data_IF_921625025921
#
_entry.id   IF_921625025921
#
_cell.length_a   1.000
_cell.length_b   1.000
_cell.length_c   1.000
_cell.angle_alpha   90.00
_cell.angle_beta   90.00
_cell.angle_gamma   90.00
#
_symmetry.space_group_name_H-M   'P 1'
#
loop_
_entity.id
_entity.type
_entity.pdbx_description
1 polymer ?
#
# COMPACT_ATOMS: atom_id res chain seq x y z
N UNK A 1 -9.58 -2.23 -33.37
CA UNK A 1 -9.37 -1.01 -32.85
C UNK A 1 -8.56 -1.09 -31.97
N UNK A 2 -6.67 -0.55 -31.74
CA UNK A 2 -6.51 -0.25 -30.29
C UNK A 2 -6.59 0.68 -29.89
N UNK A 3 -7.05 0.67 -28.24
CA UNK A 3 -7.29 1.67 -27.43
C UNK A 3 -6.64 2.91 -27.79
N UNK A 4 -6.30 3.87 -27.68
CA UNK A 4 -5.94 5.13 -27.53
C UNK A 4 -5.02 5.61 -26.11
N UNK A 5 -3.70 6.23 -26.27
CA UNK A 5 -3.22 6.09 -25.21
C UNK A 5 -3.82 6.94 -23.87
N UNK A 6 -4.46 7.83 -24.08
CA UNK A 6 -5.10 8.55 -22.92
C UNK A 6 -6.38 7.65 -22.39
N UNK A 7 -7.01 6.56 -23.04
CA UNK A 7 -7.73 5.62 -23.01
C UNK A 7 -6.91 4.06 -22.07
N UNK A 8 -5.79 4.32 -22.58
CA UNK A 8 -5.10 3.08 -21.74
C UNK A 8 -4.81 3.70 -20.39
N UNK A 9 -4.33 4.84 -20.28
CA UNK A 9 -3.88 5.44 -19.04
C UNK A 9 -4.81 5.50 -17.73
N UNK A 10 -6.40 5.98 -18.27
CA UNK A 10 -7.70 5.94 -17.90
C UNK A 10 -7.79 4.55 -17.18
N UNK A 11 -7.78 3.68 -17.80
CA UNK A 11 -7.81 2.54 -17.35
C UNK A 11 -7.22 1.87 -16.49
N UNK A 12 -5.53 2.18 -16.25
CA UNK A 12 -4.56 1.80 -16.01
C UNK A 12 -4.56 2.78 -14.09
N UNK A 13 -5.07 3.62 -14.22
CA UNK A 13 -5.57 4.91 -13.66
C UNK A 13 -6.77 4.09 -12.15
N UNK A 14 -7.78 3.67 -13.65
CA UNK A 14 -8.89 2.69 -12.97
C UNK A 14 -8.84 1.75 -12.08
N UNK A 15 -7.88 0.78 -12.29
CA UNK A 15 -7.45 -0.52 -12.12
C UNK A 15 -6.82 -0.05 -10.51
N UNK A 16 -5.78 0.91 -10.70
CA UNK A 16 -5.32 1.67 -9.57
C UNK A 16 -6.08 1.58 -8.47
N UNK A 17 -7.40 2.52 -8.60
CA UNK A 17 -8.31 3.20 -7.88
C UNK A 17 -8.92 2.01 -6.82
N UNK A 18 -8.89 1.00 -7.76
CA UNK A 18 -9.72 -0.43 -7.43
C UNK A 18 -9.12 -1.60 -6.53
N UNK A 19 -7.65 -1.50 -6.67
CA UNK A 19 -6.70 -2.22 -5.89
C UNK A 19 -6.70 -1.42 -4.68
N UNK A 20 -7.23 -0.27 -4.35
CA UNK A 20 -6.60 0.49 -2.97
C UNK A 20 -8.06 0.72 -2.66
N UNK A 21 -9.05 1.02 -2.91
CA UNK A 21 -10.52 1.18 -2.17
C UNK A 21 -10.69 0.38 -1.60
N UNK A 22 -11.08 -1.02 -2.21
CA UNK A 22 -11.93 -1.68 -1.53
C UNK A 22 -10.93 -2.36 -0.31
N UNK A 23 -9.74 -2.43 -0.31
CA UNK A 23 -8.65 -2.39 0.79
C UNK A 23 -8.73 -1.40 1.73
N UNK A 24 -8.61 0.32 1.82
CA UNK A 24 -8.26 1.60 2.76
C UNK A 24 -10.10 1.02 3.23
N UNK A 25 -10.69 1.32 2.47
CA UNK A 25 -12.15 1.26 2.76
C UNK A 25 -12.96 0.51 4.13
N UNK A 26 -11.86 -0.85 4.33
CA UNK A 26 -11.84 -1.85 5.21
C UNK A 26 -11.96 -1.03 6.46
N UNK A 27 -10.63 -0.25 7.00
CA UNK A 27 -10.09 0.47 7.94
C UNK A 27 -11.63 0.93 8.74
N UNK A 28 -12.32 2.18 7.99
CA UNK A 28 -13.36 2.38 8.97
C UNK A 28 -14.30 2.21 8.98
N UNK A 29 -14.82 0.69 8.57
CA UNK A 29 -15.71 -0.22 8.67
C UNK A 29 -15.52 -1.14 9.58
N UNK A 30 -14.19 -1.33 10.22
CA UNK A 30 -13.48 -2.69 11.00
C UNK A 30 -14.17 -2.71 12.65
N UNK A 31 -14.72 -1.51 13.08
CA UNK A 31 -15.71 -1.51 14.42
C UNK A 31 -16.70 -2.00 14.25
N UNK A 32 -17.80 -1.75 13.21
CA UNK A 32 -18.73 -1.92 13.32
C UNK A 32 -18.83 -3.56 13.02
N UNK A 33 -17.94 -4.08 11.43
CA UNK A 33 -17.21 -5.32 11.72
C UNK A 33 -17.06 -6.34 12.96
N UNK A 34 -16.48 -5.92 13.56
CA UNK A 34 -16.02 -6.31 14.57
C UNK A 34 -17.24 -6.84 15.55
N UNK A 35 -18.30 -5.78 15.79
CA UNK A 35 -19.50 -5.75 16.77
C UNK A 35 -20.40 -6.91 15.91
N UNK A 36 -20.62 -6.55 14.49
CA UNK A 36 -21.31 -7.59 14.14
C UNK A 36 -21.40 -9.17 13.83
N UNK A 37 -19.78 -9.16 13.68
CA UNK A 37 -19.15 -10.78 13.83
C UNK A 37 -19.03 -11.15 14.92
N UNK A 38 -18.62 -10.57 16.05
CA UNK A 38 -18.00 -11.19 17.32
C UNK A 38 -16.90 -11.30 17.54
N UNK A 39 -16.33 -10.49 16.34
CA UNK A 39 -14.72 -10.91 16.28
C UNK A 39 -13.58 -10.02 17.38
N UNK A 40 -12.69 -10.90 17.67
CA UNK A 40 -11.30 -10.21 18.72
C UNK A 40 -10.77 -9.20 17.48
N UNK A 41 -10.23 -8.06 17.76
CA UNK A 41 -8.99 -6.72 17.45
C UNK A 41 -8.31 -7.75 16.88
N UNK A 42 -7.70 -8.96 17.25
CA UNK A 42 -6.76 -9.67 16.57
C UNK A 42 -7.11 -10.36 15.29
N UNK A 43 -8.08 -10.84 15.32
CA UNK A 43 -9.07 -11.24 13.86
C UNK A 43 -9.31 -10.65 13.05
N UNK A 44 -10.29 -9.09 13.53
CA UNK A 44 -10.22 -8.21 12.97
C UNK A 44 -8.98 -7.25 12.30
N UNK A 45 -7.87 -7.29 12.93
CA UNK A 45 -6.52 -6.77 12.24
C UNK A 45 -5.68 -7.54 11.43
N UNK A 46 -6.06 -9.06 11.41
CA UNK A 46 -5.88 -10.04 10.44
C UNK A 46 -6.70 -10.29 8.80
N UNK A 47 -8.03 -9.26 9.19
CA UNK A 47 -8.10 -8.99 7.77
C UNK A 47 -7.50 -8.25 7.01
N UNK A 48 -6.95 -6.52 7.54
CA UNK A 48 -6.66 -5.82 7.35
C UNK A 48 -4.94 -6.07 6.68
N UNK A 49 -4.60 -7.19 7.54
CA UNK A 49 -2.92 -7.86 7.24
C UNK A 49 -2.81 -8.83 6.24
N UNK A 50 -4.10 -9.34 5.59
CA UNK A 50 -4.15 -10.81 4.46
C UNK A 50 -4.00 -9.77 3.39
N UNK A 51 -4.63 -8.78 2.94
CA UNK A 51 -4.12 -8.13 1.75
C UNK A 51 -2.55 -7.67 1.25
N UNK A 52 -2.06 -7.58 2.39
CA UNK A 52 -0.43 -6.96 2.55
C UNK A 52 0.59 -8.04 2.52
N UNK A 53 0.19 -8.89 3.03
CA UNK A 53 0.80 -10.62 3.17
C UNK A 53 0.63 -10.67 1.26
N UNK A 54 -0.54 -10.78 1.32
CA UNK A 54 -0.45 -11.43 -0.44
C UNK A 54 0.21 -11.03 -1.33
N UNK A 55 0.05 -9.21 -0.86
CA UNK A 55 1.17 -8.60 -2.15
C UNK A 55 2.76 -9.00 -1.79
N UNK A 56 3.09 -9.43 -0.84
CA UNK A 56 4.25 -9.76 -0.14
C UNK A 56 4.62 -11.16 -1.05
N UNK A 57 3.36 -12.33 -0.98
CA UNK A 57 3.21 -13.70 -1.10
C UNK A 57 3.47 -13.64 -2.70
N UNK A 58 2.16 -12.61 -3.50
CA UNK A 58 2.22 -12.87 -4.72
C UNK A 58 3.17 -12.02 -5.81
N UNK A 59 3.99 -11.14 -5.43
CA UNK A 59 5.30 -10.43 -5.60
C UNK A 59 6.00 -10.99 -6.63
N UNK A 60 6.84 -12.66 -6.40
CA UNK A 60 7.46 -13.39 -7.39
C UNK A 60 6.17 -14.27 -8.27
N UNK A 61 5.45 -14.68 -8.05
CA UNK A 61 4.64 -15.45 -8.33
C UNK A 61 3.63 -14.46 -9.51
N UNK A 62 3.51 -13.52 -8.83
CA UNK A 62 2.19 -12.32 -10.31
C UNK A 62 3.48 -11.93 -11.47
N UNK A 63 4.63 -11.86 -11.14
CA UNK A 63 5.57 -11.59 -12.02
C UNK A 63 6.00 -12.62 -12.83
N UNK A 64 6.09 -13.67 -13.06
CA UNK A 64 6.40 -15.12 -13.45
C UNK A 64 4.93 -15.27 -14.36
N UNK A 65 3.66 -14.93 -13.67
CA UNK A 65 2.71 -14.76 -14.57
C UNK A 65 2.47 -14.01 -15.33
N UNK A 66 2.87 -12.66 -15.33
CA UNK A 66 3.09 -11.54 -16.25
C UNK A 66 4.25 -11.72 -17.63
N UNK A 67 5.30 -12.71 -16.89
CA UNK A 67 5.97 -13.22 -18.15
C UNK A 67 5.84 -14.48 -19.32
N UNK A 68 4.60 -15.07 -18.56
CA UNK A 68 3.65 -16.16 -19.29
C UNK A 68 2.68 -15.46 -19.87
N UNK A 69 1.72 -14.78 -19.33
CA UNK A 69 0.30 -14.58 -19.93
C UNK A 69 0.20 -12.94 -20.70
N UNK A 70 1.06 -12.03 -19.86
CA UNK A 70 1.81 -10.81 -20.34
C UNK A 70 0.40 -10.09 -19.26
N UNK A 71 1.15 -8.59 -19.23
CA UNK A 71 0.22 -8.06 -17.85
C UNK A 71 -1.23 -7.87 -18.24
N UNK A 72 -1.54 -7.57 -19.12
CA UNK A 72 -3.14 -7.54 -19.56
C UNK A 72 -4.01 -8.36 -19.12
N UNK A 73 -3.61 -9.59 -19.67
CA UNK A 73 -4.41 -10.90 -18.90
C UNK A 73 -4.08 -10.93 -17.21
N UNK A 74 -2.83 -10.62 -16.95
CA UNK A 74 -2.60 -10.78 -15.56
C UNK A 74 -3.57 -9.51 -14.90
N UNK A 75 -3.99 -8.62 -14.92
CA UNK A 75 -4.27 -7.55 -14.52
C UNK A 75 -5.84 -7.72 -14.67
N UNK A 76 -6.25 -8.55 -16.00
CA UNK A 76 -7.81 -9.28 -16.04
C UNK A 76 -8.16 -10.03 -14.89
N UNK A 77 -7.27 -11.31 -14.47
CA UNK A 77 -7.14 -12.18 -13.35
C UNK A 77 -7.33 -11.42 -12.01
N UNK A 78 -6.41 -10.51 -11.76
CA UNK A 78 -6.46 -10.04 -10.64
C UNK A 78 -7.68 -8.89 -10.46
N UNK A 79 -8.63 -8.64 -11.32
CA UNK A 79 -9.15 -7.60 -11.00
C UNK A 79 -10.84 -8.27 -10.94
N UNK A 80 -10.49 -9.55 -12.06
CA UNK A 80 -11.81 -10.67 -11.28
C UNK A 80 -11.47 -11.26 -9.85
N UNK A 81 -10.84 -11.15 -9.10
CA UNK A 81 -10.26 -11.98 -7.86
C UNK A 81 -10.47 -10.55 -7.01
N UNK A 82 -10.16 -9.50 -7.61
CA UNK A 82 -10.70 -8.31 -6.48
C UNK A 82 -12.12 -7.95 -6.60
N UNK A 83 -12.94 -8.48 -7.64
CA UNK A 83 -14.47 -7.95 -7.69
C UNK A 83 -15.28 -9.02 -6.74
N UNK A 84 -14.83 -10.43 -7.13
CA UNK A 84 -15.41 -11.59 -6.82
C UNK A 84 -14.85 -11.76 -5.19
N UNK A 85 -13.86 -12.07 -5.03
CA UNK A 85 -13.54 -11.65 -3.56
C UNK A 85 -14.03 -10.25 -2.69
N UNK A 86 -13.81 -9.23 -3.20
CA UNK A 86 -14.54 -7.90 -2.31
C UNK A 86 -15.71 -7.72 -2.25
N UNK A 87 -16.91 -7.49 -3.48
CA UNK A 87 -18.29 -8.09 -3.58
C UNK A 87 -18.55 -8.82 -2.06
N UNK A 88 -18.11 -10.33 -2.72
CA UNK A 88 -19.02 -11.56 -1.66
C UNK A 88 -18.37 -10.89 -0.32
N UNK A 89 -17.19 -10.73 0.01
CA UNK A 89 -17.00 -10.30 1.87
C UNK A 89 -18.45 -9.49 2.00
N UNK A 90 -19.01 -8.96 1.56
CA UNK A 90 -20.44 -7.88 1.72
C UNK A 90 -21.34 -8.79 2.34
N UNK A 91 -21.35 -10.36 2.03
CA UNK A 91 -22.59 -11.41 2.23
C UNK A 91 -21.89 -12.69 3.00
N UNK A 92 -20.34 -12.33 3.33
CA UNK A 92 -19.95 -13.38 4.64
C UNK A 92 -20.48 -13.27 5.91
N UNK A 93 -21.49 -15.07 5.87
CA UNK A 93 -22.18 -14.49 7.93
C UNK A 93 -21.58 -14.74 8.81
N UNK A 94 -19.70 -15.13 8.84
CA UNK A 94 -19.21 -15.37 9.44
C UNK A 94 -17.73 -15.00 9.22
N UNK A 95 -16.66 -14.87 10.30
CA UNK A 95 -15.59 -14.81 10.21
C UNK A 95 -14.36 -15.51 8.59
N UNK A 96 -14.59 -16.79 8.65
CA UNK A 96 -13.69 -17.89 8.05
C UNK A 96 -14.24 -17.74 6.66
N UNK A 97 -15.26 -17.25 6.18
CA UNK A 97 -15.61 -17.31 4.68
C UNK A 97 -15.26 -15.72 4.21
N UNK A 98 -15.40 -14.40 5.20
CA UNK A 98 -15.09 -12.94 5.40
C UNK A 98 -13.28 -13.46 5.18
N UNK A 99 -12.70 -13.99 6.17
CA UNK A 99 -11.04 -14.24 5.60
C UNK A 99 -10.49 -15.25 4.37
N UNK A 100 -11.58 -16.33 3.94
CA UNK A 100 -11.02 -16.88 2.88
C UNK A 100 -11.07 -15.73 1.24
N UNK A 101 -12.19 -14.89 1.78
CA UNK A 101 -12.93 -13.96 0.71
C UNK A 101 -11.66 -13.06 0.53
N UNK A 102 -11.49 -12.74 1.56
CA UNK A 102 -10.12 -11.96 1.60
C UNK A 102 -8.83 -11.98 1.30
N UNK A 103 -8.13 -13.48 0.90
CA UNK A 103 -7.11 -14.25 0.47
C UNK A 103 -7.32 -13.57 -0.82
N UNK A 104 -8.52 -14.12 -1.03
CA UNK A 104 -9.01 -14.29 -2.73
C UNK A 104 -9.28 -12.51 -3.29
N UNK A 105 -9.37 -11.90 -2.29
CA UNK A 105 -8.93 -10.73 -2.42
C UNK A 105 -8.08 -9.62 -3.06
N UNK A 106 -7.28 -10.32 -1.76
CA UNK A 106 -5.86 -9.80 -1.72
C UNK A 106 -4.40 -10.48 -2.55
N UNK A 107 -5.01 -11.80 -2.94
CA UNK A 107 -4.29 -12.51 -4.68
C UNK A 107 -4.68 -12.12 -5.60
N UNK A 108 -5.55 -11.01 -5.91
CA UNK A 108 -5.66 -10.13 -7.10
C UNK A 108 -5.30 -9.10 -7.06
N UNK A 109 -5.16 -8.07 -5.73
CA UNK A 109 -4.54 -7.68 -5.46
C UNK A 109 -2.87 -7.26 -5.67
N UNK A 110 -1.64 -8.99 -5.26
CA UNK A 110 -1.08 -9.05 -4.86
C UNK A 110 -0.75 -9.28 -6.44
N UNK A 111 -1.03 -9.92 -7.61
CA UNK A 111 -0.58 -10.37 -8.75
C UNK A 111 -0.52 -9.18 -9.75
N UNK A 112 -1.54 -8.19 -9.41
CA UNK A 112 -2.20 -6.71 -10.12
C UNK A 112 -0.94 -6.19 -10.06
N UNK A 113 -0.81 -5.78 -8.83
CA UNK A 113 0.68 -4.71 -8.34
C UNK A 113 1.57 -4.63 -9.62
N UNK A 114 2.39 -6.01 -9.65
CA UNK A 114 3.58 -5.67 -10.49
C UNK A 114 3.42 -5.75 -11.87
N UNK A 115 1.88 -6.26 -12.19
CA UNK A 115 1.68 -5.71 -13.64
C UNK A 115 1.30 -4.37 -14.30
N UNK A 116 0.96 -3.21 -13.57
CA UNK A 116 0.43 -1.80 -13.81
C UNK A 116 1.85 -1.39 -14.55
N UNK A 117 3.35 -1.52 -13.93
CA UNK A 117 4.41 -1.04 -13.92
C UNK A 117 4.55 -1.59 -15.17
N UNK A 118 4.65 -2.87 -15.51
CA UNK A 118 5.10 -3.98 -16.56
C UNK A 118 4.28 -3.43 -17.90
N UNK A 119 2.98 -3.28 -17.90
CA UNK A 119 2.14 -2.56 -18.47
C UNK A 119 2.48 -1.01 -19.46
N UNK A 120 2.88 -0.40 -17.95
CA UNK A 120 3.49 1.03 -18.29
C UNK A 120 4.81 1.20 -19.28
N UNK A 121 5.44 0.28 -18.64
CA UNK A 121 6.97 0.15 -19.40
C UNK A 121 6.91 -0.32 -20.92
N UNK A 122 5.88 -1.20 -21.13
CA UNK A 122 6.20 -2.49 -22.43
C UNK A 122 5.07 -1.15 -23.18
N UNK A 123 4.35 -0.45 -23.22
CA UNK A 123 3.18 0.48 -23.71
C UNK A 123 3.87 2.21 -23.86
N UNK A 124 4.93 2.92 -22.94
CA UNK A 124 4.87 4.27 -22.86
C UNK A 124 6.75 4.17 -22.38
N UNK A 125 7.22 3.34 -23.58
CA UNK A 125 8.74 3.56 -22.65
C UNK A 125 8.99 4.46 -22.31
N UNK A 126 9.12 5.46 -23.48
CA UNK A 126 9.34 6.92 -23.49
C UNK A 126 8.69 7.88 -22.43
N UNK A 127 7.66 7.99 -21.81
CA UNK A 127 7.34 8.51 -21.00
C UNK A 127 6.57 7.60 -19.54
N UNK A 128 7.72 7.21 -18.97
CA UNK A 128 7.91 6.19 -17.64
C UNK A 128 7.01 7.14 -16.38
N UNK A 129 7.71 8.38 -16.54
CA UNK A 129 7.97 9.31 -15.30
C UNK A 129 5.87 9.54 -15.34
N UNK A 130 5.99 9.86 -16.34
CA UNK A 130 4.28 10.34 -16.26
C UNK A 130 3.19 9.18 -16.00
N UNK A 131 3.20 8.25 -16.88
CA UNK A 131 2.29 6.70 -16.98
C UNK A 131 2.30 6.28 -15.06
N UNK A 132 3.23 6.50 -14.29
CA UNK A 132 3.64 5.97 -13.61
C UNK A 132 3.05 7.15 -12.70
N UNK A 133 2.86 8.33 -13.07
CA UNK A 133 2.52 9.11 -12.06
C UNK A 133 0.85 9.33 -12.21
N UNK A 134 0.68 8.82 -13.19
CA UNK A 134 -1.31 8.31 -13.81
C UNK A 134 -1.63 7.34 -12.83
N UNK A 135 -0.88 6.12 -12.63
CA UNK A 135 -1.65 5.09 -12.18
C UNK A 135 -1.30 5.32 -10.25
N UNK A 136 -0.24 5.64 -9.91
CA UNK A 136 -0.38 6.33 -8.47
C UNK A 136 -1.00 6.93 -8.04
N UNK A 137 -1.32 8.18 -8.73
CA UNK A 137 -2.41 8.75 -8.50
C UNK A 137 -3.99 8.16 -8.30
N UNK A 138 -3.86 7.15 -8.95
CA UNK A 138 -5.18 6.77 -9.02
C UNK A 138 -5.47 5.46 -7.34
N UNK A 139 -4.38 4.85 -7.17
CA UNK A 139 -3.91 4.51 -5.74
C UNK A 139 -4.30 4.99 -4.72
N UNK A 140 -3.67 6.62 -4.92
CA UNK A 140 -4.43 7.28 -3.80
C UNK A 140 -5.55 7.99 -4.00
N UNK A 141 -5.91 8.52 -5.14
CA UNK A 141 -7.28 8.37 -4.77
C UNK A 141 -8.61 8.11 -4.35
N UNK A 142 -8.27 6.73 -4.51
CA UNK A 142 -9.18 5.01 -4.60
C UNK A 142 -9.39 5.45 -2.42
N UNK A 143 -7.67 5.50 -1.87
CA UNK A 143 -7.59 5.44 -0.44
C UNK A 143 -8.28 6.34 -0.50
N UNK A 144 -8.03 7.61 -0.79
CA UNK A 144 -8.67 8.97 -0.12
C UNK A 144 -10.20 8.28 -0.21
N UNK A 145 -10.63 9.02 -1.58
CA UNK A 145 -12.38 8.60 -1.84
C UNK A 145 -12.92 6.94 -0.88
N UNK A 146 -12.31 6.47 -0.48
CA UNK A 146 -12.90 5.24 0.28
C UNK A 146 -12.84 5.16 1.77
N UNK A 147 -11.77 5.85 2.10
CA UNK A 147 -11.28 6.48 3.64
C UNK A 147 -12.89 7.48 3.74
N UNK A 148 -12.99 8.57 2.70
CA UNK A 148 -13.78 9.49 3.29
C UNK A 148 -15.11 8.82 2.99
N UNK A 149 -15.71 8.63 2.40
CA UNK A 149 -17.00 7.96 2.07
C UNK A 149 -17.54 6.81 3.14
N UNK A 150 -16.76 5.64 3.43
CA UNK A 150 -17.14 4.16 4.22
C UNK A 150 -18.16 5.33 5.55
N UNK A 151 -17.33 5.83 6.05
CA UNK A 151 -17.92 6.96 7.89
C UNK A 151 -19.15 6.94 7.00
N UNK A 152 -19.38 8.20 6.34
CA UNK A 152 -20.67 8.61 6.41
C UNK A 152 -22.01 6.94 5.84
N UNK A 153 -21.46 6.79 4.86
CA UNK A 153 -22.42 5.17 5.01
C UNK A 153 -22.77 4.52 6.03
N UNK A 154 -21.75 4.58 7.19
CA UNK A 154 -22.18 3.51 8.52
C UNK A 154 -23.00 4.38 9.07
N UNK A 155 -23.11 5.87 9.24
CA UNK A 155 -23.41 7.09 10.04
C UNK A 155 -24.69 6.91 9.67
N UNK A 156 -25.16 6.45 8.19
CA UNK A 156 -26.63 6.95 7.85
C UNK A 156 -27.66 5.59 8.10
N UNK A 157 -26.45 4.57 8.43
CA UNK A 157 -27.46 3.20 8.37
C UNK A 157 -27.53 2.78 9.87
N UNK A 158 -26.38 3.15 10.48
CA UNK A 158 -26.51 3.03 12.46
C UNK A 158 -26.80 1.80 12.70
N UNK A 159 -26.98 0.67 11.75
CA UNK A 159 -26.82 -0.96 12.20
C UNK A 159 -25.54 -1.15 12.23
N UNK A 160 -25.05 -2.47 13.09
CA UNK A 160 -23.99 -3.16 12.91
C UNK A 160 -23.25 -3.51 11.97
N UNK A 161 -24.40 -4.18 11.22
CA UNK A 161 -23.98 -4.56 9.58
C UNK A 161 -24.08 -3.72 8.45
N UNK A 162 -23.68 -2.31 8.86
CA UNK A 162 -23.45 -1.16 8.05
C UNK A 162 -22.73 -1.66 6.99
N UNK A 163 -21.26 -2.32 7.43
CA UNK A 163 -20.39 -2.18 7.50
C UNK A 163 -20.14 -3.01 5.77
N UNK A 164 -21.07 -4.08 5.02
CA UNK A 164 -21.50 -4.77 4.63
C UNK A 164 -21.46 -3.93 2.91
N UNK A 165 -22.66 -2.89 3.43
CA UNK A 165 -22.55 -1.52 1.80
C UNK A 165 -21.36 -1.28 1.71
N UNK A 166 -20.54 -0.35 1.88
CA UNK A 166 -18.90 -0.16 1.51
C UNK A 166 -18.26 -1.60 0.82
N UNK A 167 -18.36 -2.36 1.40
CA UNK A 167 -17.44 -3.47 1.32
C UNK A 167 -18.16 -3.66 -0.69
N UNK A 168 -19.47 -4.02 -0.19
CA UNK A 168 -20.45 -4.11 -1.83
C UNK A 168 -20.12 -3.37 -2.86
N UNK A 169 -20.53 -1.56 -2.29
CA UNK A 169 -19.98 -1.07 -3.18
C UNK A 169 -18.40 -0.63 -4.10
N UNK A 170 -18.09 -1.18 -3.22
CA UNK A 170 -16.29 -1.38 -3.92
C UNK A 170 -16.07 -2.58 -4.08
N UNK A 171 -16.59 -3.61 -4.29
CA UNK A 171 -16.82 -5.11 -5.13
C UNK A 171 -17.40 -4.89 -6.23
N UNK A 172 -18.75 -4.08 -6.51
CA UNK A 172 -19.78 -3.41 -7.74
C UNK A 172 -18.40 -2.80 -8.29
N UNK A 173 -17.74 -1.83 -7.76
CA UNK A 173 -17.34 -1.08 -8.70
C UNK A 173 -15.91 -1.90 -9.24
N UNK A 174 -14.96 -2.43 -8.74
CA UNK A 174 -14.13 -3.53 -9.13
C UNK A 174 -14.48 -4.54 -10.71
N UNK A 175 -15.64 -5.10 -10.26
CA UNK A 175 -16.13 -5.81 -11.72
C UNK A 175 -16.87 -4.48 -12.45
N UNK A 176 -17.53 -3.32 -12.67
CA UNK A 176 -17.37 -2.68 -13.08
C UNK A 176 -15.84 -1.89 -14.17
N UNK A 177 -14.90 -2.12 -13.14
CA UNK A 177 -13.79 -1.49 -13.91
C UNK A 177 -13.12 -2.81 -14.76
N UNK A 178 -13.68 -4.12 -14.26
CA UNK A 178 -13.10 -5.79 -14.78
C UNK A 178 -13.97 -5.25 -16.29
N UNK A 179 -15.13 -5.10 -16.43
CA UNK A 179 -15.94 -5.07 -17.26
C UNK A 179 -15.22 -4.39 -18.55
N UNK A 180 -15.22 -2.84 -17.94
CA UNK A 180 -14.84 -2.05 -19.05
C UNK A 180 -13.24 -2.25 -19.13
N UNK A 181 -12.21 -3.01 -18.57
CA UNK A 181 -10.93 -3.25 -19.18
C UNK A 181 -10.85 -4.24 -19.62
N UNK A 182 -11.81 -5.46 -19.69
CA UNK A 182 -12.27 -7.05 -20.33
C UNK A 182 -12.33 -6.21 -21.76
N UNK A 183 -13.42 -5.22 -21.96
CA UNK A 183 -14.16 -4.85 -23.17
C UNK A 183 -12.78 -3.81 -24.15
N UNK A 184 -12.13 -3.51 -23.01
CA UNK A 184 -12.01 -2.37 -24.05
C UNK A 184 -10.19 -3.07 -24.56
N UNK A 185 -9.29 -3.83 -23.79
CA UNK A 185 -8.26 -4.30 -23.57
C UNK A 185 -8.20 -6.00 -24.58
N UNK A 186 -9.28 -6.17 -24.81
CA UNK A 186 -9.70 -7.20 -25.13
C UNK A 186 -8.21 -7.89 -26.78
N UNK A 187 -8.01 -6.63 -27.49
CA UNK A 187 -7.31 -7.10 -28.53
C UNK A 187 -6.24 -7.08 -27.83
N UNK A 188 -5.38 -6.94 -27.06
CA UNK A 188 -3.97 -6.67 -26.07
C UNK A 188 -4.33 -7.80 -25.14
N UNK A 189 -5.46 -8.68 -24.89
CA UNK A 189 -5.51 -10.01 -24.32
C UNK A 189 -5.23 -11.04 -25.35
N UNK A 190 -5.76 -10.68 -26.57
CA UNK A 190 -5.25 -11.79 -27.90
C UNK A 190 -4.08 -11.66 -28.11
N UNK A 191 -3.19 -10.66 -27.69
CA UNK A 191 -1.23 -11.22 -28.42
C UNK A 191 -1.27 -12.11 -27.65
N UNK A 192 -0.46 -12.62 -28.42
CA UNK A 192 0.75 -13.44 -27.44
C UNK A 192 1.71 -13.08 -26.50
N UNK A 193 1.78 -13.31 -25.15
CA UNK A 193 3.08 -12.56 -24.55
C UNK A 193 4.06 -12.56 -25.16
N UNK A 194 4.35 -10.90 -25.61
CA UNK A 194 5.47 -11.17 -26.49
C UNK A 194 6.41 -11.91 -25.46
N UNK A 195 7.10 -13.17 -25.86
CA UNK A 195 8.18 -13.46 -25.57
C UNK A 195 9.17 -12.89 -24.78
N UNK A 196 9.53 -12.23 -23.67
CA UNK A 196 10.22 -11.01 -23.23
C UNK A 196 11.08 -10.99 -24.38
N UNK A 197 11.20 -9.62 -25.12
CA UNK A 197 12.55 -8.95 -25.11
C UNK A 197 13.30 -9.27 -24.29
N UNK A 198 14.06 -10.76 -23.37
CA UNK A 198 15.16 -10.52 -22.92
C UNK A 198 15.91 -9.47 -24.13
N UNK A 199 16.00 -7.99 -24.13
CA UNK A 199 16.87 -7.80 -23.88
C UNK A 199 17.96 -8.40 -23.83
N UNK A 200 19.10 -9.30 -24.11
CA UNK A 200 20.25 -9.91 -23.50
C UNK A 200 21.01 -8.58 -23.27
N UNK A 201 20.62 -8.54 -22.09
CA UNK A 201 21.77 -7.62 -21.08
C UNK A 201 22.84 -7.86 -20.97
N UNK A 202 24.00 -8.46 -21.81
CA UNK A 202 25.37 -8.91 -21.34
C UNK A 202 25.53 -7.57 -20.60
N UNK A 203 24.54 -7.61 -19.26
CA UNK A 203 25.02 -7.57 -17.79
C UNK A 203 26.11 -8.37 -17.39
N UNK A 204 27.47 -7.86 -16.84
CA UNK A 204 28.59 -8.86 -16.38
C UNK A 204 28.15 -9.09 -15.28
N UNK A 205 27.89 -10.46 -14.92
CA UNK A 205 26.71 -10.82 -13.49
C UNK A 205 28.19 -10.46 -12.94
N UNK A 206 28.25 -9.67 -12.10
CA UNK A 206 29.23 -9.77 -10.90
C UNK A 206 28.78 -11.02 -9.80
N UNK A 207 29.64 -11.90 -9.88
CA UNK A 207 29.51 -12.84 -9.64
C UNK A 207 29.62 -13.29 -8.30
N UNK A 208 28.76 -13.53 -7.50
CA UNK A 208 28.35 -13.79 -5.30
C UNK A 208 27.56 -12.69 -4.97
N UNK A 209 27.62 -11.78 -5.79
CA UNK A 209 26.91 -10.37 -4.70
C UNK A 209 25.56 -11.08 -4.45
N UNK A 210 25.01 -11.35 -3.85
CA UNK A 210 23.13 -11.59 -2.95
C UNK A 210 22.84 -10.47 -2.38
N UNK A 211 21.58 -9.79 -1.77
CA UNK A 211 21.58 -8.90 -1.17
C UNK A 211 21.00 -9.89 0.15
N UNK A 212 20.69 -10.91 0.22
CA UNK A 212 21.01 -11.70 1.70
C UNK A 212 21.94 -11.84 2.64
N UNK A 213 23.64 -11.69 2.40
CA UNK A 213 24.51 -10.86 2.37
C UNK A 213 24.99 -9.36 2.59
N UNK A 214 24.44 -8.64 2.19
CA UNK A 214 24.60 -7.16 2.47
C UNK A 214 23.66 -6.48 3.28
N UNK A 215 24.60 -6.13 3.84
CA UNK A 215 24.16 -5.13 4.80
C UNK A 215 23.65 -4.17 4.82
N UNK A 216 23.74 -3.27 3.70
CA UNK A 216 22.64 -1.92 3.13
C UNK A 216 20.87 -2.52 2.87
N UNK A 217 21.20 -3.81 2.16
CA UNK A 217 19.89 -4.45 1.33
C UNK A 217 18.89 -4.37 3.00
N UNK A 218 19.75 -5.58 3.98
CA UNK A 218 19.17 -5.87 5.24
C UNK A 218 18.50 -4.39 6.22
N UNK A 219 19.05 -2.94 5.93
CA UNK A 219 18.52 -1.78 6.23
C UNK A 219 17.74 -1.18 5.26
N UNK A 220 18.22 -0.96 4.45
CA UNK A 220 16.68 -0.79 3.25
C UNK A 220 15.51 -1.74 4.07
N UNK A 221 15.31 -3.05 3.51
CA UNK A 221 14.40 -3.69 4.18
C UNK A 221 13.86 -3.79 5.21
N UNK A 222 14.66 -3.72 6.48
CA UNK A 222 14.29 -3.15 7.69
C UNK A 222 13.68 -1.66 7.83
N UNK A 223 14.17 -0.27 7.19
CA UNK A 223 13.17 0.64 6.91
C UNK A 223 11.88 0.51 6.02
N UNK A 224 12.13 -0.12 5.32
CA UNK A 224 10.52 -0.25 4.39
C UNK A 224 9.85 -1.22 5.78
N UNK A 225 10.15 -2.48 6.09
CA UNK A 225 9.81 -3.36 7.15
C UNK A 225 8.93 -2.16 8.11
N UNK A 226 9.65 -1.30 8.90
CA UNK A 226 9.02 -0.99 10.39
C UNK A 226 8.21 0.75 9.77
N UNK A 227 8.67 1.21 8.61
CA UNK A 227 7.36 1.73 7.83
C UNK A 227 6.14 1.61 7.39
N UNK A 228 6.10 -0.13 6.66
CA UNK A 228 4.94 -0.79 6.64
C UNK A 228 4.20 -1.40 7.67
N UNK A 229 4.87 -1.72 8.77
CA UNK A 229 4.07 -1.95 10.11
C UNK A 229 3.59 -0.95 10.29
N UNK A 230 3.78 0.65 10.47
CA UNK A 230 2.92 1.64 11.46
C UNK A 230 2.04 1.89 10.37
N UNK A 231 2.22 1.87 9.41
CA UNK A 231 1.18 2.32 8.17
C UNK A 231 -0.01 1.57 7.96
N UNK A 232 0.22 0.09 7.78
CA UNK A 232 -0.65 -0.53 7.78
C UNK A 232 -1.74 -0.69 9.20
N UNK A 233 -0.64 -0.77 10.39
CA UNK A 233 -1.28 -0.50 11.88
C UNK A 233 -2.31 0.89 11.35
N UNK A 234 -2.28 1.60 11.15
CA UNK A 234 -2.93 3.11 11.09
C UNK A 234 -3.84 2.47 10.26
N UNK A 235 -3.55 2.71 8.97
CA UNK A 235 -4.50 1.74 8.11
C UNK A 235 -5.67 0.96 8.90
N UNK A 236 -5.17 0.27 9.47
CA UNK A 236 -6.41 -0.90 10.47
C UNK A 236 -7.14 0.41 11.44
N UNK A 237 -6.64 0.84 12.31
CA UNK A 237 -7.03 1.02 13.90
C UNK A 237 -7.02 2.48 13.99
N UNK A 238 -6.77 3.40 13.15
CA UNK A 238 -6.68 4.96 13.44
C UNK A 238 -8.10 5.02 13.50
N UNK A 239 -9.15 5.03 12.98
CA UNK A 239 -10.44 5.05 12.35
C UNK A 239 -11.19 4.37 14.42
N UNK A 240 -10.57 3.20 14.36
CA UNK A 240 -10.61 2.74 15.94
C UNK A 240 -10.80 3.65 16.97
N UNK A 241 -9.51 4.16 16.80
CA UNK A 241 -8.75 5.19 18.08
C UNK A 241 -9.62 6.14 18.07
N UNK A 242 -9.87 6.96 17.19
CA UNK A 242 -10.52 8.17 17.19
C UNK A 242 -11.73 8.10 17.61
N UNK A 243 -12.42 7.01 17.24
CA UNK A 243 -14.24 6.44 17.41
C UNK A 243 -14.00 6.04 18.94
N UNK A 244 -13.42 5.83 19.59
CA UNK A 244 -13.17 5.67 21.33
C UNK A 244 -12.73 6.37 21.79
N UNK A 245 -12.04 7.72 21.37
CA UNK A 245 -11.70 8.86 21.62
C UNK A 245 -13.49 10.06 21.36
N UNK A 246 -14.30 9.42 21.39
CA UNK A 246 -15.68 10.08 21.20
C UNK A 246 -15.92 10.49 19.19
N UNK A 247 -15.08 9.95 18.40
CA UNK A 247 -15.33 11.22 17.68
C UNK A 247 -16.43 10.15 16.32
N UNK A 248 -17.22 10.82 15.75
CA UNK A 248 -18.33 9.73 15.05
C UNK A 248 -17.51 9.17 13.75
N UNK A 249 -18.51 8.44 13.02
CA UNK A 249 -17.37 7.44 12.08
C UNK A 249 -17.16 8.27 11.24
N UNK A 250 -17.93 9.49 10.61
CA UNK A 250 -17.63 10.65 9.67
C UNK A 250 -16.75 11.40 9.96
N UNK A 251 -16.82 11.85 11.27
CA UNK A 251 -15.50 12.51 11.67
C UNK A 251 -13.92 11.81 11.31
N UNK A 252 -13.66 10.21 12.23
CA UNK A 252 -12.89 9.66 12.07
C UNK A 252 -12.78 9.24 10.54
N UNK A 253 -13.64 9.32 9.40
CA UNK A 253 -13.67 8.86 8.44
C UNK A 253 -12.70 10.29 7.46
N UNK A 254 -13.17 10.87 7.82
CA UNK A 254 -12.41 12.65 7.81
C UNK A 254 -10.88 12.91 7.92
N UNK A 255 -10.87 12.28 9.00
CA UNK A 255 -9.37 12.13 9.75
C UNK A 255 -8.49 11.40 8.88
N UNK A 256 -9.06 10.26 8.44
CA UNK A 256 -8.17 8.92 7.87
C UNK A 256 -8.31 9.33 6.55
N UNK A 257 -8.98 10.08 5.72
CA UNK A 257 -8.88 10.75 4.73
C UNK A 257 -7.87 11.72 4.72
N UNK A 258 -7.72 12.23 5.75
CA UNK A 258 -6.46 13.32 5.51
C UNK A 258 -4.92 12.73 5.99
N UNK A 259 -5.14 11.88 6.14
CA UNK A 259 -3.88 10.92 6.54
C UNK A 259 -3.52 10.26 5.42
N UNK A 260 -4.41 9.81 4.61
CA UNK A 260 -4.14 9.09 3.17
C UNK A 260 -3.79 10.50 2.37
N UNK A 261 -4.86 11.22 1.91
CA UNK A 261 -4.12 12.59 1.21
C UNK A 261 -3.07 13.43 1.68
N UNK A 262 -2.74 13.11 2.64
CA UNK A 262 -0.86 13.41 3.03
C UNK A 262 0.11 12.53 2.55
N UNK A 263 -0.39 11.21 1.80
CA UNK A 263 0.83 10.76 1.38
C UNK A 263 0.94 10.95 -0.02
N UNK A 264 0.32 11.66 -0.56
CA UNK A 264 0.31 11.85 -1.96
C UNK A 264 1.84 12.88 -2.23
N UNK A 265 2.06 14.17 -1.80
CA UNK A 265 2.59 14.87 -1.63
C UNK A 265 3.38 14.68 -1.23
N UNK A 266 3.70 13.19 0.00
CA UNK A 266 5.23 12.98 -0.03
C UNK A 266 5.76 11.70 -0.79
N UNK A 267 5.02 11.00 -0.92
CA UNK A 267 5.58 10.11 -2.28
C UNK A 267 5.93 10.92 -3.24
N UNK A 268 5.60 11.74 -3.38
CA UNK A 268 6.59 12.51 -4.95
C UNK A 268 7.35 12.97 -4.59
N UNK A 269 7.33 14.25 -3.26
CA UNK A 269 8.46 15.28 -2.68
C UNK A 269 9.74 14.99 -2.03
N UNK A 270 9.93 13.82 -1.62
CA UNK A 270 10.75 13.52 -0.71
C UNK A 270 11.43 12.65 -1.90
N UNK A 271 11.65 11.71 -2.57
CA UNK A 271 12.24 11.06 -3.84
C UNK A 271 13.12 12.87 -4.84
N UNK A 272 11.86 13.55 -4.77
CA UNK A 272 12.71 14.73 -6.13
C UNK A 272 13.66 15.93 -4.87
N UNK A 273 13.35 15.77 -3.91
CA UNK A 273 13.84 16.32 -2.97
C UNK A 273 15.47 15.65 -2.84
N UNK A 274 15.40 13.98 -2.65
CA UNK A 274 16.65 13.55 -2.29
C UNK A 274 17.55 13.67 -3.40
N UNK A 275 16.83 13.65 -5.13
CA UNK A 275 17.84 13.27 -5.98
C UNK A 275 18.42 14.99 -6.49
N UNK A 276 17.41 16.48 -6.00
CA UNK A 276 18.16 17.20 -5.58
C UNK A 276 19.49 17.42 -4.84
N UNK A 277 19.42 17.14 -3.86
CA UNK A 277 20.89 17.22 -2.62
C UNK A 277 21.59 15.93 -3.09
N UNK A 278 20.99 14.89 -4.30
CA UNK A 278 22.25 14.05 -4.16
C UNK A 278 22.23 13.48 -3.01
N UNK A 279 21.50 12.90 -1.91
CA UNK A 279 21.79 12.32 -0.88
C UNK A 279 20.74 11.35 -0.64
N UNK A 280 20.68 10.46 0.06
CA UNK A 280 19.51 9.95 0.29
C UNK A 280 19.10 10.04 1.75
N UNK A 281 19.75 10.03 3.00
CA UNK A 281 20.03 10.15 4.43
C UNK A 281 18.94 11.13 5.05
N UNK A 282 19.37 12.41 4.46
CA UNK A 282 18.54 14.22 5.07
C UNK A 282 17.23 13.63 4.46
N UNK A 283 16.60 13.89 3.51
CA UNK A 283 15.19 13.41 2.85
C UNK A 283 14.30 12.07 4.11
N UNK A 284 15.50 10.74 4.04
CA UNK A 284 14.49 9.66 4.72
C UNK A 284 14.37 10.35 6.46
N UNK A 285 15.69 10.96 6.96
CA UNK A 285 15.74 11.35 7.98
C UNK A 285 14.07 12.08 8.75
N UNK A 286 14.26 13.18 7.75
CA UNK A 286 13.33 14.41 7.67
C UNK A 286 11.68 13.65 7.91
N UNK A 287 11.35 12.86 7.06
CA UNK A 287 10.46 11.84 6.97
C UNK A 287 10.00 10.90 8.04
N UNK A 288 11.26 10.30 8.46
CA UNK A 288 11.14 9.40 9.84
C UNK A 288 10.42 10.68 11.26
N UNK A 289 11.37 11.58 11.04
CA UNK A 289 11.00 12.90 11.55
C UNK A 289 9.76 13.20 11.82
N UNK A 290 9.12 13.64 10.92
CA UNK A 290 7.58 13.95 9.99
C UNK A 290 6.88 12.99 10.98
N UNK A 291 6.83 11.79 10.69
CA UNK A 291 5.89 10.42 10.92
C UNK A 291 5.90 11.10 12.67
N UNK A 292 7.29 10.64 13.57
CA UNK A 292 7.48 10.68 14.78
C UNK A 292 6.65 12.04 15.60
N UNK A 293 7.12 13.04 14.96
CA UNK A 293 5.81 13.94 15.47
C UNK A 293 4.64 13.83 15.51
N UNK A 294 4.09 13.12 14.04
CA UNK A 294 2.66 13.11 13.93
C UNK A 294 2.17 12.25 15.05
N UNK A 295 2.68 11.17 15.46
CA UNK A 295 2.46 10.08 16.29
C UNK A 295 2.44 10.50 17.58
N UNK A 296 3.45 11.10 18.12
CA UNK A 296 3.61 12.03 19.49
C UNK A 296 2.52 13.01 19.13
N UNK A 297 2.00 13.86 18.49
CA UNK A 297 0.89 14.53 18.87
C UNK A 297 0.00 13.95 18.62
N UNK A 298 -0.34 12.43 17.95
CA UNK A 298 -1.95 11.35 18.39
C UNK A 298 -1.70 11.40 19.84
N UNK A 299 -1.01 11.53 20.32
CA UNK A 299 -0.50 10.83 22.19
C UNK A 299 -0.57 11.55 23.08
N UNK A 300 -0.38 13.33 22.71
CA UNK A 300 -0.33 14.22 23.83
C UNK A 300 -1.47 15.19 23.64
N UNK A 301 -1.80 15.43 22.54
CA UNK A 301 -2.70 16.49 22.59
C UNK A 301 -3.94 15.97 22.30
N UNK A 302 -5.18 16.57 22.80
CA UNK A 302 -6.60 16.64 22.71
C UNK A 302 -6.82 16.62 21.35
N UNK A 303 -7.94 15.70 21.01
CA UNK A 303 -8.49 15.96 19.57
C UNK A 303 -9.56 17.21 18.92
N UNK A 304 -8.43 18.46 20.22
CA UNK A 304 -9.06 19.56 19.78
C UNK A 304 -8.91 20.07 18.25
N UNK A 305 -10.16 20.94 17.74
CA UNK A 305 -9.83 21.90 16.43
C UNK A 305 -8.72 22.52 16.46
N UNK A 306 -7.35 22.98 15.93
CA UNK A 306 -7.03 22.26 14.57
C UNK A 306 -6.61 21.47 14.48
N UNK A 307 -5.77 21.00 15.48
CA UNK A 307 -4.34 20.07 16.19
C UNK A 307 -5.04 18.73 14.93
N UNK A 308 -6.14 18.50 15.70
CA UNK A 308 -6.83 17.10 14.90
C UNK A 308 -6.50 16.64 13.93
N UNK A 309 -6.34 17.37 13.13
CA UNK A 309 -6.15 17.53 11.51
C UNK A 309 -4.50 17.34 11.35
N UNK A 310 -3.73 17.88 11.99
CA UNK A 310 -1.92 18.38 11.61
C UNK A 310 -1.71 16.72 11.57
N UNK A 311 -2.28 16.11 13.42
CA UNK A 311 -1.22 15.27 13.28
C UNK A 311 -1.58 13.92 12.56
N UNK A 312 -2.85 13.34 12.05
CA UNK A 312 -2.51 12.30 10.86
C UNK A 312 -2.20 12.78 9.69
N UNK A 313 -1.99 14.04 9.33
CA UNK A 313 -1.53 14.76 8.04
C UNK A 313 0.02 14.60 8.21
N UNK A 314 0.55 14.92 9.30
CA UNK A 314 2.46 14.56 9.51
C UNK A 314 2.57 13.17 9.80
N UNK A 315 1.85 12.69 10.42
CA UNK A 315 2.08 11.20 10.27
C UNK A 315 1.85 10.23 8.98
N UNK A 316 0.90 10.99 8.05
CA UNK A 316 0.32 10.40 6.78
C UNK A 316 1.69 10.60 5.88
N UNK A 317 2.26 12.21 6.25
CA UNK A 317 3.37 13.04 5.15
C UNK A 317 4.91 11.89 5.37
N UNK A 318 4.71 11.63 6.81
CA UNK A 318 6.18 10.86 7.32
C UNK A 318 6.28 9.26 7.14
N UNK A 319 5.39 8.91 7.16
CA UNK A 319 5.42 7.10 6.56
C UNK A 319 5.51 7.05 5.01
N UNK A 320 4.82 8.05 4.72
CA UNK A 320 5.12 7.83 2.47
C UNK A 320 6.05 8.51 2.42
N UNK A 321 6.93 9.53 2.98
CA UNK A 321 7.78 9.51 2.39
C UNK A 321 9.10 8.58 2.68
N UNK A 322 9.04 7.95 4.24
CA UNK A 322 9.98 6.81 4.00
C UNK A 322 9.43 5.82 3.44
N UNK A 323 8.64 5.13 3.41
CA UNK A 323 8.18 4.17 1.73
C UNK A 323 8.89 4.53 0.85
N UNK A 324 8.53 5.91 0.23
CA UNK A 324 8.86 6.50 -1.41
C UNK A 324 10.45 6.43 -1.21
N UNK A 325 11.24 6.69 0.29
CA UNK A 325 12.50 6.44 -0.05
C UNK A 325 13.08 5.31 0.32
N UNK A 326 12.91 4.28 1.12
CA UNK A 326 12.90 3.00 0.89
C UNK A 326 13.00 2.31 -0.55
N UNK A 327 11.86 2.43 -2.05
CA UNK A 327 11.83 1.88 -2.75
C UNK A 327 12.89 2.20 -3.54
N UNK A 328 13.80 3.68 -3.37
CA UNK A 328 14.84 4.06 -3.97
C UNK A 328 15.92 3.36 -3.68
N UNK A 329 15.95 3.67 -2.35
CA UNK A 329 17.97 2.69 -1.63
C UNK A 329 18.36 1.31 -2.78
N UNK A 330 17.26 0.26 -3.06
CA UNK A 330 17.86 -0.81 -3.70
C UNK A 330 18.51 -0.55 -5.18
N UNK A 331 18.27 0.55 -5.62
CA UNK A 331 19.16 0.97 -6.63
C UNK A 331 20.59 1.59 -6.80
N UNK A 332 20.74 2.10 -5.57
CA UNK A 332 21.76 2.62 -4.83
C UNK A 332 22.40 1.58 -4.77
N UNK A 333 22.23 0.08 -3.97
CA UNK A 333 23.21 -0.59 -3.31
C UNK A 333 23.34 -1.70 -4.48
N UNK A 334 22.63 -1.73 -5.12
CA UNK A 334 22.68 -3.33 -6.02
C UNK A 334 23.52 -2.78 -7.27
N UNK A 335 24.70 -3.53 -7.32
CA UNK A 335 25.53 -3.59 -8.85
C UNK A 335 24.45 -3.93 -9.54
N UNK A 336 25.19 -3.22 -11.12
CA UNK A 336 24.19 -3.30 -12.52
C UNK A 336 23.67 -4.68 -12.19
N UNK A 337 22.60 -4.80 -13.18
CA UNK A 337 22.00 -6.00 -13.29
C UNK A 337 21.52 -6.81 -12.19
N UNK A 338 21.83 -6.43 -10.73
CA UNK A 338 20.84 -7.07 -9.72
C UNK A 338 19.73 -6.34 -9.27
N UNK A 339 19.89 -5.22 -9.20
CA UNK A 339 18.49 -3.85 -8.53
C UNK A 339 17.38 -4.64 -8.36
N UNK A 340 16.74 -5.78 -9.35
CA UNK A 340 15.57 -6.43 -9.46
C UNK A 340 15.59 -7.60 -7.99
N UNK A 341 16.98 -7.92 -7.89
CA UNK A 341 17.20 -8.60 -6.73
C UNK A 341 17.35 -8.30 -5.27
N UNK A 342 17.78 -7.29 -5.32
CA UNK A 342 17.31 -5.80 -4.13
C UNK A 342 16.38 -5.34 -3.95
N UNK A 343 15.43 -4.93 -4.54
CA UNK A 343 14.21 -4.28 -4.61
C UNK A 343 12.94 -5.52 -4.41
N UNK A 344 13.60 -6.98 -5.12
CA UNK A 344 12.60 -8.56 -4.39
C UNK A 344 12.21 -8.51 -2.78
N UNK A 345 13.81 -8.84 -2.62
CA UNK A 345 13.98 -9.01 -0.70
C UNK A 345 13.61 -7.57 -0.11
N UNK A 346 13.66 -6.73 -0.45
CA UNK A 346 12.84 -5.31 0.47
C UNK A 346 11.92 -5.34 0.46
N UNK A 347 10.84 -5.73 -1.16
CA UNK A 347 9.58 -5.75 -0.96
C UNK A 347 9.32 -7.03 -0.15
N UNK A 348 9.48 -8.41 -0.31
CA UNK A 348 9.36 -9.17 0.42
C UNK A 348 9.00 -8.96 1.81
N UNK A 349 10.22 -8.71 2.51
CA UNK A 349 10.52 -8.49 3.94
C UNK A 349 9.70 -7.28 4.32
N UNK A 350 9.91 -6.38 3.46
CA UNK A 350 8.47 -5.29 3.93
C UNK A 350 7.24 -5.45 4.07
N UNK A 351 6.70 -5.94 3.15
CA UNK A 351 5.28 -6.58 2.72
C UNK A 351 4.94 -7.85 4.06
N UNK A 352 5.90 -8.58 4.51
CA UNK A 352 5.42 -9.85 5.04
C UNK A 352 5.64 -9.16 6.96
N UNK A 353 6.32 -8.30 6.61
CA UNK A 353 6.17 -7.39 7.97
C UNK A 353 5.36 -6.80 8.44
N UNK A 354 4.90 -6.15 7.31
CA UNK A 354 4.05 -4.83 7.34
C UNK A 354 2.57 -5.45 7.86
N UNK A 355 2.40 -6.76 7.05
CA UNK A 355 1.37 -7.20 8.05
C UNK A 355 1.68 -7.87 9.34
N UNK A 356 2.16 -7.49 10.15
CA UNK A 356 2.01 -7.87 11.90
C UNK A 356 1.57 -6.53 12.09
N UNK A 357 1.64 -4.91 11.43
CA UNK A 357 0.87 -4.18 12.15
C UNK A 357 -0.16 -3.99 12.92
N UNK A 358 -1.08 -4.83 12.14
CA UNK A 358 -2.48 -4.81 12.50
C UNK A 358 -3.11 -5.63 13.45
N UNK A 359 -1.85 -7.00 12.96
CA UNK A 359 -2.29 -7.99 14.04
C UNK A 359 -2.27 -7.81 15.99
N UNK A 360 -0.85 -7.12 15.38
CA UNK A 360 -0.34 -6.85 16.91
C UNK A 360 -1.13 -5.98 17.65
N UNK A 361 -1.50 -4.73 16.78
CA UNK A 361 -2.28 -3.86 17.85
C UNK A 361 -3.52 -4.04 18.19
N UNK A 362 -4.03 -5.27 17.10
CA UNK A 362 -5.62 -5.76 17.84
C UNK A 362 -5.07 -7.05 18.69
N UNK A 363 -4.00 -7.73 18.81
CA UNK A 363 -3.86 -8.50 19.89
C UNK A 363 -3.22 -7.88 21.29
N UNK A 364 -3.05 -6.58 20.91
CA UNK A 364 -2.20 -5.56 21.80
C UNK A 364 -3.71 -5.42 22.99
N UNK A 365 -4.44 -4.68 21.82
CA UNK A 365 -6.15 -4.12 22.35
C UNK A 365 -6.83 -5.46 23.00
N UNK A 366 -7.22 -6.51 22.36
CA UNK A 366 -7.42 -7.43 23.18
C UNK A 366 -6.95 -7.75 24.53
N UNK A 367 -5.75 -7.58 24.66
CA UNK A 367 -5.35 -7.89 26.24
C UNK A 367 -5.13 -6.75 26.83
N UNK A 368 -5.24 -5.54 26.28
CA UNK A 368 -5.25 -4.29 27.36
C UNK A 368 -6.21 -4.00 27.80
N UNK A 369 -7.92 -3.97 26.56
CA UNK A 369 -8.68 -3.87 26.75
C UNK A 369 -8.64 -2.09 26.04
N UNK A 370 -7.51 -1.17 25.42
CA UNK A 370 -7.22 0.49 25.21
C UNK A 370 -6.39 -0.02 23.41
N UNK A 371 -6.20 1.11 22.85
CA UNK A 371 -5.40 1.42 22.29
C UNK A 371 -4.18 1.76 22.17
N UNK A 372 -4.03 2.36 24.14
CA UNK A 372 -3.09 3.35 24.36
C UNK A 372 -1.74 3.23 24.13
N UNK A 373 -1.94 1.00 24.65
CA UNK A 373 -0.07 0.74 24.54
C UNK A 373 0.07 0.70 22.84
N UNK A 374 -0.91 0.58 22.13
CA UNK A 374 -0.40 0.53 20.67
C UNK A 374 -0.26 1.66 20.60
N UNK A 375 -0.97 2.84 20.63
CA UNK A 375 0.02 4.22 20.25
C UNK A 375 1.24 4.72 20.74
N UNK A 376 1.73 3.91 21.97
CA UNK A 376 3.14 3.91 22.71
C UNK A 376 4.34 3.25 22.06
N UNK A 377 3.79 2.54 21.21
CA UNK A 377 4.33 1.77 20.73
C UNK A 377 5.07 2.22 19.03
N UNK A 378 4.20 2.99 18.72
CA UNK A 378 4.71 4.07 17.28
C UNK A 378 5.39 4.70 17.64
N UNK A 379 5.66 5.47 18.67
CA UNK A 379 7.08 6.09 18.67
C UNK A 379 8.13 5.54 18.65
N UNK A 380 8.63 4.34 19.31
CA UNK A 380 9.57 3.68 19.34
C UNK A 380 9.68 3.15 17.46
N UNK A 381 8.73 3.04 17.09
CA UNK A 381 9.15 2.81 15.91
C UNK A 381 9.46 3.51 15.05
N UNK A 382 8.68 4.52 15.52
CA UNK A 382 9.24 6.07 14.57
C UNK A 382 10.79 6.22 14.58
N UNK A 383 11.40 6.05 15.97
CA UNK A 383 12.54 6.45 16.44
C UNK A 383 13.58 5.65 15.76
N UNK A 384 13.01 4.28 15.65
CA UNK A 384 13.59 2.92 15.12
C UNK A 384 13.74 3.40 13.49
N UNK A 385 12.89 3.91 13.27
CA UNK A 385 12.82 4.97 11.31
C UNK A 385 14.20 6.03 11.55
N UNK A 386 14.13 6.30 12.09
CA UNK A 386 15.40 7.58 12.17
C UNK A 386 16.72 6.77 12.23
N UNK A 387 16.87 5.95 13.19
CA UNK A 387 18.04 5.03 13.13
C UNK A 387 17.94 4.52 12.15
N UNK A 388 17.52 3.56 11.73
CA UNK A 388 17.43 3.29 10.37
C UNK A 388 18.07 4.13 8.95
N UNK A 389 17.10 5.49 8.94
CA UNK A 389 17.49 6.48 8.20
C UNK A 389 18.70 6.88 8.09
N UNK A 390 19.40 7.27 9.39
CA UNK A 390 21.12 7.66 9.68
C UNK A 390 21.89 6.66 9.27
N UNK A 391 21.49 5.57 9.21
CA UNK A 391 22.40 4.29 8.41
C UNK A 391 22.06 3.86 7.37
N UNK A 392 21.01 4.66 6.54
CA UNK A 392 20.70 4.37 5.07
C UNK A 392 22.15 4.45 3.97
N UNK A 393 22.07 3.80 2.83
CA UNK A 393 22.96 4.32 2.22
C UNK A 393 23.12 5.77 1.53
N UNK A 394 24.31 6.15 1.33
CA UNK A 394 24.25 6.76 0.59
C UNK A 394 24.34 6.78 -0.85
N UNK A 395 24.52 7.42 -1.70
CA UNK A 395 24.78 7.44 -3.29
C UNK A 395 26.25 7.37 -3.31
N UNK A 396 26.73 6.19 -4.12
CA UNK A 396 28.60 6.56 -4.32
C UNK A 396 29.00 7.58 -5.16
N UNK A 397 29.94 8.22 -4.85
CA UNK A 397 30.23 9.12 -5.67
C UNK A 397 30.68 9.07 -7.28
N UNK A 398 30.95 7.61 -7.65
CA UNK A 398 31.44 7.11 -8.81
C UNK A 398 29.78 6.60 -9.69
N UNK A 399 28.51 7.27 -9.48
CA UNK A 399 27.38 6.99 -10.15
C UNK A 399 26.79 8.43 -10.54
N UNK A 400 27.89 9.76 -9.58
CA UNK A 400 27.51 11.09 -10.28
C UNK A 400 28.02 11.43 -11.67
N UNK A 401 28.14 10.94 -12.34
CA UNK A 401 29.24 11.55 -13.59
C UNK A 401 28.10 10.51 -14.65
N UNK A 402 27.24 10.96 -15.15
CA UNK A 402 26.74 10.68 -16.36
C UNK A 402 25.53 12.16 -16.31
#
# INVERSE_FOLDING_TARGET
MRPGTAVVLALAWLVAFNLRSGFIGLGPALPALTVDLGLSFAQAGFLVAVPTLMMGLMAVPGGALVDRWGPARVITAGLALVAVGGGLRAIAPEFVLLLALTFLFGAGIGVSQPSLPRLMRSRFPLRLGVTTGVYASGLVTGSIIAASLTGPILDRIGEPAAWRLPLLLWGMLAGIALIIWTVVMRPWCAEPAAVGSRVPQKQTMVAGWTPWRDRQAWISASLFAAQGIVYYLLVAWLPAIYGEAGSSATATAALFAVFNAATLPAILLFPIWSDRLRRRRPPALAAATLFLLGVLGLLMLPLADPWRWLWPALAGSGVSGVFAMSLVLPADIAPPGRTGAAAGMVLAIGYAASALGPVIAGVVRDVTGSFDATLLLLPAIGGLMIALSALAPERSPTQVGD
#
